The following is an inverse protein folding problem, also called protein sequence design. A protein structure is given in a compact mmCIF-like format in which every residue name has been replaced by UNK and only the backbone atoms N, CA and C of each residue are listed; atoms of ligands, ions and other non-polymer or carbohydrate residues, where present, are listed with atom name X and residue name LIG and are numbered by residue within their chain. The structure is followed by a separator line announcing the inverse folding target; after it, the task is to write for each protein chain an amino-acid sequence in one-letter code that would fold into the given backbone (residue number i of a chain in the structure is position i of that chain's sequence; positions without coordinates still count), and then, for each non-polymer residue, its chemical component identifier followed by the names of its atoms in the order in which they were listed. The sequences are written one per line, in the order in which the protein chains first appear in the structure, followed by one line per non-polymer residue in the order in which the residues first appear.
data_IF_841319613478
#
_entry.id   IF_841319613478
#
_cell.length_a   1.000
_cell.length_b   1.000
_cell.length_c   1.000
_cell.angle_alpha   90.00
_cell.angle_beta   90.00
_cell.angle_gamma   90.00
#
_symmetry.space_group_name_H-M   'P 1'
#
loop_
_entity.id
_entity.type
_entity.pdbx_description
1 polymer ?
#
# COMPACT_ATOMS: atom_id res chain seq x y z
N UNK A 1 4.49 29.26 -7.13
CA UNK A 1 5.79 29.21 -7.70
C UNK A 1 6.79 27.81 -7.59
N UNK A 2 6.21 27.34 -6.39
CA UNK A 2 7.07 26.18 -5.91
C UNK A 2 6.67 24.40 -6.69
N UNK A 3 5.43 24.59 -7.27
CA UNK A 3 5.06 23.25 -8.02
C UNK A 3 5.14 23.51 -9.77
N UNK A 4 6.05 24.36 -10.15
CA UNK A 4 6.23 24.30 -11.29
C UNK A 4 7.69 24.13 -12.25
N UNK A 5 8.29 23.48 -10.90
CA UNK A 5 9.98 22.73 -11.28
C UNK A 5 9.98 21.05 -10.70
N UNK A 6 8.78 20.77 -10.42
CA UNK A 6 8.49 18.96 -10.24
C UNK A 6 8.56 17.95 -11.85
N UNK A 7 9.35 16.85 -11.56
CA UNK A 7 9.23 16.03 -12.89
C UNK A 7 8.56 15.86 -13.61
N UNK A 8 7.36 15.53 -12.46
CA UNK A 8 6.04 15.56 -12.95
C UNK A 8 5.30 16.36 -12.34
N UNK A 9 3.85 16.64 -13.34
CA UNK A 9 2.97 17.85 -13.30
C UNK A 9 1.99 17.58 -12.01
N UNK A 10 1.52 17.80 -11.01
CA UNK A 10 0.34 17.37 -10.61
C UNK A 10 -1.00 17.62 -11.22
N UNK A 11 -1.93 16.90 -11.17
CA UNK A 11 -3.20 17.01 -11.88
C UNK A 11 -3.62 17.30 -10.77
N UNK A 12 -4.36 18.42 -10.62
CA UNK A 12 -5.81 18.88 -9.85
C UNK A 12 -6.94 18.79 -10.78
N UNK A 13 -8.18 18.09 -10.35
CA UNK A 13 -9.15 17.61 -10.71
C UNK A 13 -10.22 18.06 -9.47
N UNK A 14 -11.39 19.02 -10.01
CA UNK A 14 -12.08 19.55 -9.19
C UNK A 14 -13.65 18.55 -9.24
N UNK A 15 -14.61 18.83 -8.54
CA UNK A 15 -15.78 17.62 -8.48
C UNK A 15 -15.68 16.65 -9.23
N UNK A 16 -14.36 16.19 -8.84
CA UNK A 16 -14.29 14.38 -9.07
C UNK A 16 -14.54 13.48 -8.42
N UNK A 17 -15.43 12.78 -9.10
CA UNK A 17 -15.95 11.48 -9.31
C UNK A 17 -15.34 10.37 -9.05
N UNK A 18 -15.69 9.35 -8.02
CA UNK A 18 -14.75 7.85 -8.23
C UNK A 18 -14.16 7.73 -9.24
N UNK A 19 -14.92 7.57 -10.79
CA UNK A 19 -14.34 7.25 -12.00
C UNK A 19 -13.45 8.43 -12.57
N UNK A 20 -13.38 9.51 -12.37
CA UNK A 20 -12.44 9.96 -13.17
C UNK A 20 -11.52 10.13 -11.93
N UNK A 21 -11.58 9.84 -10.56
CA UNK A 21 -10.11 9.44 -10.43
C UNK A 21 -9.23 7.80 -10.34
N UNK A 22 -10.30 7.67 -10.47
CA UNK A 22 -9.33 6.18 -10.80
C UNK A 22 -9.10 6.21 -12.79
N UNK A 23 -9.88 6.89 -13.45
CA UNK A 23 -9.40 7.38 -14.85
C UNK A 23 -7.58 7.82 -14.18
N UNK A 24 -7.77 9.10 -13.70
CA UNK A 24 -6.47 9.01 -13.51
C UNK A 24 -5.30 9.18 -12.92
N UNK A 25 -5.59 8.06 -11.88
CA UNK A 25 -4.80 6.98 -11.37
C UNK A 25 -3.96 6.17 -12.18
N UNK A 26 -4.73 5.67 -13.44
CA UNK A 26 -4.46 4.88 -14.34
C UNK A 26 -3.88 5.32 -15.18
N UNK A 27 -4.07 6.32 -15.55
CA UNK A 27 -2.94 7.32 -16.85
C UNK A 27 -1.96 7.77 -16.42
N UNK A 28 -1.73 8.21 -15.11
CA UNK A 28 -0.43 8.64 -13.81
C UNK A 28 0.19 7.28 -13.72
N UNK A 29 -0.08 6.07 -13.61
CA UNK A 29 0.55 5.10 -12.99
C UNK A 29 0.60 5.17 -11.85
N UNK A 30 -0.40 5.59 -10.98
CA UNK A 30 -0.17 5.56 -9.24
C UNK A 30 0.38 4.58 -8.83
N UNK A 31 0.72 4.50 -7.62
CA UNK A 31 1.50 3.26 -6.99
C UNK A 31 0.81 2.96 -5.92
N UNK A 32 0.12 4.32 -5.35
CA UNK A 32 -0.31 4.08 -4.00
C UNK A 32 -1.86 5.41 -3.73
N UNK A 33 -2.75 4.92 -3.06
CA UNK A 33 -3.83 6.39 -3.46
C UNK A 33 -3.83 6.48 -1.57
N UNK A 34 -4.45 7.21 -1.08
CA UNK A 34 -4.61 8.07 0.04
C UNK A 34 -5.90 9.05 -0.05
N UNK A 35 -6.98 8.26 0.78
CA UNK A 35 -8.35 8.55 0.90
C UNK A 35 -9.41 8.13 1.73
N UNK A 36 -10.49 8.10 1.53
CA UNK A 36 -11.84 7.59 2.07
C UNK A 36 -11.75 6.08 1.88
N UNK A 37 -13.05 5.58 2.78
CA UNK A 37 -13.36 4.14 2.10
C UNK A 37 -13.72 4.14 0.80
N UNK A 38 -13.97 5.61 -0.07
CA UNK A 38 -14.29 5.42 -1.41
C UNK A 38 -13.53 4.88 -2.42
N UNK A 39 -12.06 5.10 -2.13
CA UNK A 39 -11.13 4.44 -2.92
C UNK A 39 -10.94 3.03 -2.67
N UNK A 40 -11.97 2.12 -2.04
CA UNK A 40 -11.84 0.63 -2.25
C UNK A 40 -12.00 0.00 -3.87
N UNK A 41 -12.54 1.06 -4.59
CA UNK A 41 -12.76 0.24 -5.96
C UNK A 41 -10.94 0.54 -6.67
N UNK A 42 -10.48 1.47 -6.31
CA UNK A 42 -9.12 1.61 -6.69
C UNK A 42 -8.10 -0.13 -6.78
N UNK A 43 -8.47 -0.07 -5.56
CA UNK A 43 -7.90 -1.89 -5.03
C UNK A 43 -8.39 -2.33 -5.66
N UNK A 44 -9.55 -2.69 -5.65
CA UNK A 44 -10.30 -4.45 -6.14
C UNK A 44 -9.72 -3.90 -7.87
N UNK A 45 -9.60 -3.25 -8.64
CA UNK A 45 -9.98 -3.02 -10.16
C UNK A 45 -8.37 -3.33 -10.80
N UNK A 46 -7.36 -2.12 -9.70
CA UNK A 46 -6.24 -2.41 -10.08
C UNK A 46 -5.62 -2.78 -9.33
N UNK A 47 -5.82 -3.07 -8.66
CA UNK A 47 -4.31 -3.71 -7.40
C UNK A 47 -3.53 -2.30 -6.80
N UNK A 48 -4.39 -1.31 -6.81
CA UNK A 48 -3.80 -0.36 -6.20
C UNK A 48 -4.09 -0.17 -4.44
N UNK A 49 -2.96 -0.66 -3.54
CA UNK A 49 -3.16 -0.20 -2.11
C UNK A 49 -3.62 0.87 -1.72
N UNK A 50 -4.80 1.25 -0.63
CA UNK A 50 -5.46 2.93 -0.52
C UNK A 50 -5.28 2.29 0.95
N UNK A 51 -4.23 3.85 1.32
CA UNK A 51 -4.12 4.27 2.55
C UNK A 51 -5.50 5.20 3.07
N UNK A 52 -6.09 4.75 4.02
CA UNK A 52 -7.50 5.07 4.24
C UNK A 52 -7.07 6.31 5.41
N UNK A 53 -7.36 7.50 5.06
CA UNK A 53 -7.12 8.83 5.78
C UNK A 53 -8.58 9.76 5.38
N UNK A 54 -8.86 10.89 6.77
CA UNK A 54 -9.82 11.36 6.38
C UNK A 54 -11.19 10.74 6.83
N UNK A 55 -12.26 11.25 6.29
CA UNK A 55 -13.76 11.38 6.72
C UNK A 55 -14.59 10.40 4.83
N UNK A 56 -15.76 9.43 4.97
CA UNK A 56 -15.72 8.66 5.97
C UNK A 56 -15.15 7.23 5.80
N UNK A 57 -14.61 6.81 6.76
CA UNK A 57 -14.20 5.16 6.80
C UNK A 57 -15.20 4.54 7.66
N UNK A 58 -15.44 3.60 6.82
CA UNK A 58 -17.13 2.49 7.54
C UNK A 58 -16.20 1.58 7.08
N UNK A 59 -15.41 0.97 6.14
CA UNK A 59 -14.80 -0.22 6.17
C UNK A 59 -13.79 -0.93 7.09
N UNK A 60 -13.80 -0.34 8.16
CA UNK A 60 -12.54 -0.42 9.20
C UNK A 60 -13.28 -0.34 10.30
N UNK A 61 -12.93 -1.34 10.85
CA UNK A 61 -13.35 -1.32 12.36
C UNK A 61 -12.41 -0.18 13.51
N UNK A 62 -12.71 0.88 14.00
CA UNK A 62 -12.47 2.04 14.98
C UNK A 62 -11.40 3.11 13.96
N UNK A 63 -12.37 3.18 12.29
CA UNK A 63 -11.89 4.25 11.66
C UNK A 63 -12.85 5.58 12.09
N UNK A 64 -13.15 5.59 12.84
CA UNK A 64 -13.74 7.07 13.37
C UNK A 64 -12.31 7.16 14.37
N UNK A 65 -11.59 6.58 15.09
CA UNK A 65 -10.79 6.68 15.76
C UNK A 65 -9.08 6.95 15.11
N UNK A 66 -9.15 6.93 13.77
CA UNK A 66 -8.03 7.24 12.97
C UNK A 66 -7.58 8.45 13.45
N UNK A 67 -6.53 8.76 14.54
CA UNK A 67 -6.22 10.25 14.44
C UNK A 67 -5.25 10.81 13.18
N UNK A 68 -5.34 11.79 12.96
CA UNK A 68 -4.18 12.35 11.34
C UNK A 68 -3.57 13.69 11.85
N UNK A 69 -3.77 14.35 13.38
CA UNK A 69 -3.53 15.86 13.51
C UNK A 69 -2.34 15.36 14.55
N UNK A 70 -1.08 16.20 14.31
CA UNK A 70 -0.47 16.37 15.51
C UNK A 70 0.98 15.26 14.91
N UNK A 71 1.84 15.33 15.89
CA UNK A 71 3.19 14.47 15.56
C UNK A 71 2.77 12.54 15.52
N UNK A 72 1.89 12.70 16.70
CA UNK A 72 1.62 11.62 16.54
C UNK A 72 0.65 10.91 15.59
N UNK A 73 -0.11 11.66 15.54
CA UNK A 73 -1.21 11.49 13.89
C UNK A 73 -0.30 11.11 12.67
N UNK A 74 0.53 12.32 12.23
CA UNK A 74 1.82 11.99 11.14
C UNK A 74 2.37 11.01 11.50
N UNK A 75 2.52 10.28 12.69
CA UNK A 75 4.05 9.06 12.60
C UNK A 75 2.98 7.87 11.97
N UNK A 76 1.72 8.01 12.83
CA UNK A 76 0.49 6.67 13.03
C UNK A 76 0.08 6.43 11.31
N UNK A 77 0.18 7.93 10.33
CA UNK A 77 -0.25 7.54 8.91
C UNK A 77 1.24 7.60 8.32
N UNK A 78 2.44 7.77 8.32
CA UNK A 78 3.28 7.66 8.03
C UNK A 78 3.46 5.81 8.30
N UNK A 79 3.58 5.25 9.60
CA UNK A 79 3.31 3.83 9.57
C UNK A 79 2.49 3.35 8.69
N UNK A 80 1.60 3.54 8.45
CA UNK A 80 0.69 3.19 7.87
C UNK A 80 0.80 2.76 6.09
N UNK A 81 0.41 4.33 6.00
CA UNK A 81 1.15 4.43 4.81
C UNK A 81 2.87 3.41 4.39
N UNK A 82 3.38 3.64 4.88
CA UNK A 82 4.71 2.28 4.44
C UNK A 82 4.59 0.72 4.32
N UNK A 83 3.72 0.41 5.49
CA UNK A 83 3.43 -0.54 5.83
C UNK A 83 2.47 -0.78 4.16
N UNK A 84 1.79 0.08 4.01
CA UNK A 84 0.90 -0.25 2.94
C UNK A 84 1.80 -1.03 1.78
N UNK A 85 2.61 0.37 1.30
CA UNK A 85 3.41 0.05 0.54
C UNK A 85 3.88 -0.60 0.16
N UNK A 86 5.16 -1.74 1.49
CA UNK A 86 5.71 -3.08 1.79
C UNK A 86 4.66 -4.22 1.53
N UNK A 87 3.52 -3.94 1.77
CA UNK A 87 2.79 -5.27 1.77
C UNK A 87 2.11 -5.14 0.09
N UNK A 88 2.61 -4.15 -0.78
CA UNK A 88 2.12 -4.39 -2.12
C UNK A 88 3.30 -5.16 -2.68
N UNK A 89 4.27 -4.67 -1.95
CA UNK A 89 5.88 -5.01 -2.89
C UNK A 89 6.27 -6.56 -2.58
N UNK A 90 6.00 -6.99 -1.45
CA UNK A 90 5.63 -8.44 -1.05
C UNK A 90 5.07 -9.01 -1.38
N UNK A 91 4.21 -8.79 -1.19
CA UNK A 91 2.62 -9.64 -2.27
C UNK A 91 3.19 -10.19 -3.93
N UNK A 92 3.45 -9.26 -4.42
CA UNK A 92 4.16 -9.28 -6.29
C UNK A 92 5.59 -10.57 -5.98
N UNK A 93 6.26 -10.03 -4.56
CA UNK A 93 7.73 -10.80 -4.31
C UNK A 93 7.58 -12.55 -4.03
N UNK A 94 6.21 -12.54 -3.44
CA UNK A 94 6.12 -13.92 -3.12
C UNK A 94 5.74 -15.36 -4.26
N UNK A 95 5.21 -14.53 -5.08
CA UNK A 95 4.12 -15.00 -6.24
C UNK A 95 6.00 -15.50 -7.43
N UNK A 96 6.96 -14.25 -8.01
CA UNK A 96 8.01 -14.28 -8.19
C UNK A 96 9.09 -15.07 -7.88
N UNK A 97 8.84 -15.05 -6.26
CA UNK A 97 10.29 -15.86 -5.80
C UNK A 97 9.51 -17.66 -6.05
N UNK A 98 8.27 -17.75 -6.01
CA UNK A 98 7.73 -18.96 -6.05
C UNK A 98 8.07 -19.63 -7.92
N UNK A 99 7.94 -18.80 -8.23
CA UNK A 99 8.11 -18.97 -10.07
C UNK A 99 9.45 -19.08 -10.27
N UNK A 100 10.56 -18.56 -9.81
CA UNK A 100 11.98 -18.74 -9.77
C UNK A 100 12.65 -19.97 -9.04
N UNK A 101 11.82 -20.54 -7.82
CA UNK A 101 12.12 -21.72 -7.46
C UNK A 101 11.61 -23.03 -8.19
N UNK A 102 10.27 -22.77 -8.63
CA UNK A 102 10.04 -23.84 -10.04
C UNK A 102 10.75 -24.13 -11.39
N UNK A 103 10.96 -22.84 -11.66
CA UNK A 103 11.61 -22.72 -12.85
C UNK A 103 13.56 -22.26 -13.16
N UNK A 104 14.16 -22.92 -11.57
CA UNK A 104 15.11 -22.83 -11.20
C UNK A 104 15.49 -23.83 -9.70
N UNK A 105 15.38 -25.06 -9.55
CA UNK A 105 15.31 -25.60 -8.12
C UNK A 105 16.42 -25.89 -7.56
N UNK A 106 17.41 -25.46 -8.29
CA UNK A 106 18.93 -25.58 -7.87
C UNK A 106 19.58 -24.25 -6.60
N UNK A 107 18.44 -23.23 -6.62
CA UNK A 107 18.68 -22.27 -5.69
C UNK A 107 17.61 -22.14 -4.24
N UNK A 108 18.10 -23.83 -3.23
CA UNK A 108 17.49 -23.81 -2.09
C UNK A 108 18.65 -22.01 -1.53
N UNK A 109 17.92 -21.27 -0.72
CA UNK A 109 18.68 -21.07 0.48
C UNK A 109 19.29 -22.50 0.96
N UNK A 110 20.10 -21.82 1.76
CA UNK A 110 20.69 -23.25 2.50
C UNK A 110 20.34 -22.86 3.98
N UNK A 111 19.32 -23.50 4.52
CA UNK A 111 17.97 -22.96 5.04
C UNK A 111 16.59 -24.00 5.14
N UNK A 112 16.51 -25.22 5.00
CA UNK A 112 15.23 -25.74 4.81
C UNK A 112 14.74 -25.43 6.07
N UNK A 113 13.11 -25.54 5.97
CA UNK A 113 11.88 -25.51 7.04
C UNK A 113 12.31 -27.03 8.20
N UNK A 114 12.95 -26.43 9.02
CA UNK A 114 12.81 -28.06 10.10
C UNK A 114 14.36 -27.63 11.11
N UNK A 115 14.36 -26.58 12.15
CA UNK A 115 14.62 -26.56 13.28
C UNK A 115 14.06 -25.76 14.15
N UNK A 116 12.53 -25.84 14.35
CA UNK A 116 12.58 -25.13 15.65
C UNK A 116 13.10 -25.69 16.77
N UNK A 117 14.59 -25.49 17.18
CA UNK A 117 15.18 -26.35 18.54
C UNK A 117 14.12 -25.54 19.32
N UNK A 118 13.34 -26.69 19.79
CA UNK A 118 13.39 -27.23 21.28
C UNK A 118 13.97 -26.62 22.46
N UNK A 119 14.42 -25.33 23.07
CA UNK A 119 16.01 -24.76 23.50
C UNK A 119 15.53 -23.83 24.11
N UNK A 120 15.01 -23.43 25.30
CA UNK A 120 15.79 -22.51 26.28
C UNK A 120 15.01 -21.35 26.15
N UNK A 121 14.05 -20.97 26.35
CA UNK A 121 13.64 -19.62 27.25
C UNK A 121 13.36 -19.33 28.67
N UNK A 122 14.19 -19.55 29.76
CA UNK A 122 13.80 -18.72 30.94
C UNK A 122 12.51 -18.17 31.12
#
# INVERSE_FOLDING_TARGET
PVLSDLAEQPVLIEEADFAAIENAAVRTGATIGVGHSGGKFLTERHGIPVTRVGYPIHDRIGGQRIFSAGYAGTLAFLDRFTNTLLEKKYGCYREKKKEEMYNNPQRLPAGGPGEIESGNFL
#
